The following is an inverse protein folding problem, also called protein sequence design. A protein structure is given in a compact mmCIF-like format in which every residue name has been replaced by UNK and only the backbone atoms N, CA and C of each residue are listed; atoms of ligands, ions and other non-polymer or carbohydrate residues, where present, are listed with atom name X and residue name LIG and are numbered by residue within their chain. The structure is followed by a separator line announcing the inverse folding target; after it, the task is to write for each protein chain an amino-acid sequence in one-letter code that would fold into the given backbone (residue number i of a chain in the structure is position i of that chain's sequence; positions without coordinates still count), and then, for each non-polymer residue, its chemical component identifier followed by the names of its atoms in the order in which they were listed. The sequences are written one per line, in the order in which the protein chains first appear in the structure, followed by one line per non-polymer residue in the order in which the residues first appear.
data_IF_381315768436
#
_entry.id   IF_381315768436
#
_cell.length_a   1.000
_cell.length_b   1.000
_cell.length_c   1.000
_cell.angle_alpha   90.00
_cell.angle_beta   90.00
_cell.angle_gamma   90.00
#
_symmetry.space_group_name_H-M   'P 1'
#
loop_
_entity.id
_entity.type
_entity.pdbx_description
1 polymer ?
#
# COMPACT_ATOMS: atom_id res chain seq x y z
N UNK A 1 -15.95 -5.15 7.92
CA UNK A 1 -14.46 -4.71 6.95
C UNK A 1 -14.62 -5.17 5.70
N UNK A 2 -14.73 -6.42 5.21
CA UNK A 2 -15.07 -7.04 3.76
C UNK A 2 -15.33 -6.01 3.30
N UNK A 3 -16.14 -5.26 3.00
CA UNK A 3 -16.54 -4.53 1.70
C UNK A 3 -15.45 -3.11 1.40
N UNK A 4 -14.99 -3.28 2.10
CA UNK A 4 -13.89 -1.93 2.55
C UNK A 4 -12.61 -2.66 1.94
N UNK A 5 -12.51 -3.77 2.32
CA UNK A 5 -11.19 -4.38 1.40
C UNK A 5 -10.98 -4.83 0.30
N UNK A 6 -12.23 -4.76 -0.30
CA UNK A 6 -12.25 -5.00 -1.98
C UNK A 6 -11.43 -4.24 -3.08
N UNK A 7 -11.84 -2.81 -2.20
CA UNK A 7 -11.43 -1.89 -3.05
C UNK A 7 -10.44 -1.16 -2.89
N UNK A 8 -9.21 -1.56 -1.66
CA UNK A 8 -8.26 -1.68 -1.10
C UNK A 8 -7.12 -1.99 -1.85
N UNK A 9 -7.62 -2.91 -2.83
CA UNK A 9 -6.21 -3.23 -3.88
C UNK A 9 -5.87 -2.55 -4.71
N UNK A 10 -6.54 -1.35 -5.07
CA UNK A 10 -6.91 -0.33 -6.28
C UNK A 10 -6.71 1.16 -5.53
N UNK A 11 -7.41 1.48 -4.57
CA UNK A 11 -7.27 2.49 -4.07
C UNK A 11 -5.60 3.09 -3.67
N UNK A 12 -5.30 4.19 -3.30
CA UNK A 12 -4.56 4.69 -2.96
C UNK A 12 -4.58 5.76 -1.84
N UNK A 13 -4.97 5.79 -0.83
CA UNK A 13 -5.87 6.43 0.10
C UNK A 13 -4.53 6.50 0.87
N UNK A 14 -4.14 7.63 1.54
CA UNK A 14 -3.12 8.55 2.57
C UNK A 14 -3.53 8.19 4.08
N UNK A 15 -2.57 7.86 5.04
CA UNK A 15 -2.99 7.27 6.14
C UNK A 15 -3.75 8.12 6.95
N UNK A 16 -4.06 9.53 6.70
CA UNK A 16 -4.39 10.82 7.07
C UNK A 16 -5.81 10.03 6.67
N UNK A 17 -5.91 9.83 5.52
CA UNK A 17 -7.70 9.73 4.93
C UNK A 17 -8.37 8.68 5.17
N UNK A 18 -7.08 7.51 5.30
CA UNK A 18 -7.79 6.05 6.07
C UNK A 18 -8.62 6.78 7.41
N UNK A 19 -7.41 7.15 8.44
CA UNK A 19 -8.20 7.68 9.80
C UNK A 19 -9.46 8.52 9.46
N UNK A 20 -9.47 9.69 8.88
CA UNK A 20 -11.18 10.61 8.81
C UNK A 20 -12.05 9.53 8.51
N UNK A 21 -11.56 8.48 7.24
CA UNK A 21 -12.89 7.60 6.76
C UNK A 21 -13.26 6.65 8.29
N UNK A 22 -12.39 6.26 8.88
CA UNK A 22 -12.83 5.22 9.98
C UNK A 22 -12.95 5.75 11.49
N UNK A 23 -12.91 7.20 11.36
CA UNK A 23 -12.86 7.78 12.35
C UNK A 23 -14.83 8.08 12.93
N UNK A 24 -15.82 8.01 12.07
CA UNK A 24 -17.20 7.53 12.38
C UNK A 24 -17.65 6.70 12.70
N UNK A 25 -16.49 5.85 11.85
CA UNK A 25 -17.28 4.13 12.15
C UNK A 25 -16.63 3.71 13.55
N UNK A 26 -15.42 4.11 14.04
CA UNK A 26 -14.67 4.01 15.55
C UNK A 26 -16.21 4.90 16.84
N UNK A 27 -16.20 6.26 16.21
CA UNK A 27 -17.33 6.92 17.00
C UNK A 27 -18.63 6.12 17.30
N UNK A 28 -19.25 5.11 16.71
CA UNK A 28 -20.40 4.66 16.84
C UNK A 28 -20.19 3.56 16.91
N UNK A 29 -19.47 2.50 16.50
CA UNK A 29 -19.11 0.87 17.08
C UNK A 29 -18.55 1.02 18.51
N UNK A 30 -17.19 1.59 18.95
CA UNK A 30 -16.98 1.78 20.22
C UNK A 30 -17.87 1.76 21.41
N UNK A 31 -18.75 2.65 21.44
CA UNK A 31 -19.87 2.66 22.47
C UNK A 31 -20.92 1.10 22.38
N UNK A 32 -20.86 0.83 21.22
CA UNK A 32 -21.93 -0.41 21.01
C UNK A 32 -20.85 -1.83 21.79
N UNK A 33 -19.81 -2.24 21.49
CA UNK A 33 -18.52 -2.56 21.59
C UNK A 33 -18.55 -2.82 23.69
N UNK A 34 -19.28 -1.67 24.16
CA UNK A 34 -18.70 -1.46 25.81
C UNK A 34 -17.46 -0.27 25.54
N UNK A 35 -17.03 0.34 24.77
CA UNK A 35 -15.99 0.99 24.85
C UNK A 35 -16.00 2.28 25.06
N UNK A 36 -15.20 3.36 25.62
CA UNK A 36 -15.78 4.42 25.26
C UNK A 36 -14.86 5.34 24.28
N UNK A 37 -16.40 5.70 23.76
CA UNK A 37 -16.34 6.93 22.64
C UNK A 37 -14.44 7.28 21.86
N UNK A 38 -14.10 7.99 23.22
CA UNK A 38 -12.79 8.73 22.91
C UNK A 38 -11.59 8.05 23.43
N UNK A 39 -11.94 6.31 23.08
CA UNK A 39 -10.90 5.59 24.14
C UNK A 39 -9.60 5.89 22.90
N UNK A 40 -8.43 5.69 23.39
CA UNK A 40 -6.97 6.19 22.25
C UNK A 40 -6.81 4.89 20.97
N UNK A 41 -7.11 5.73 19.79
CA UNK A 41 -6.76 4.86 18.50
C UNK A 41 -5.68 4.44 18.62
N UNK A 42 -4.52 4.78 18.79
CA UNK A 42 -3.44 3.63 18.97
C UNK A 42 -3.71 2.40 19.75
N UNK A 43 -4.14 2.17 20.89
CA UNK A 43 -4.43 0.96 21.70
C UNK A 43 -5.76 0.34 20.88
N UNK A 44 -6.97 1.38 19.94
CA UNK A 44 -7.84 0.54 19.27
C UNK A 44 -7.03 -0.38 18.25
N UNK A 45 -6.32 0.09 17.56
CA UNK A 45 -5.51 -0.66 16.33
C UNK A 45 -4.26 -1.62 16.68
N UNK A 46 -3.68 -1.46 18.44
CA UNK A 46 -2.91 -2.70 18.91
C UNK A 46 -3.83 -3.46 19.00
N UNK A 47 -2.76 -4.94 18.68
CA UNK A 47 -2.88 -6.47 18.86
C UNK A 47 -3.54 -6.80 20.52
N UNK A 48 -4.01 -7.72 20.54
CA UNK A 48 -4.96 -8.81 21.85
C UNK A 48 -3.84 -8.81 22.54
N UNK A 49 -2.71 -9.10 22.16
CA UNK A 49 -1.58 -9.84 22.69
C UNK A 49 -1.01 -8.68 23.42
N UNK A 50 -1.16 -7.31 23.21
CA UNK A 50 -0.76 -5.83 24.18
C UNK A 50 -2.32 -5.44 24.57
N UNK A 51 -3.02 -5.94 25.43
CA UNK A 51 -4.18 -5.74 25.59
C UNK A 51 -4.57 -4.08 24.59
N UNK A 52 -4.83 -4.51 23.21
CA UNK A 52 -5.57 -3.64 21.97
C UNK A 52 -6.43 -4.15 22.10
N UNK A 53 -7.76 -3.77 21.17
CA UNK A 53 -8.50 -4.33 20.79
C UNK A 53 -8.55 -4.96 19.41
N UNK A 54 -7.30 -4.70 19.00
CA UNK A 54 -7.18 -6.31 17.66
C UNK A 54 -7.66 -5.40 16.24
N UNK A 55 -8.22 -4.49 15.88
CA UNK A 55 -8.76 -4.12 14.94
C UNK A 55 -8.06 -3.29 13.85
N UNK A 56 -7.96 -3.73 13.03
CA UNK A 56 -6.89 -3.60 11.98
C UNK A 56 -6.92 -2.09 11.10
N UNK A 57 -5.85 -1.57 11.48
CA UNK A 57 -5.90 -0.39 10.64
C UNK A 57 -5.82 -0.05 9.03
N UNK A 58 -6.66 0.53 8.44
CA UNK A 58 -7.52 0.24 7.16
C UNK A 58 -6.29 0.72 6.13
N UNK A 59 -5.60 1.76 6.64
CA UNK A 59 -3.90 2.15 5.93
C UNK A 59 -2.96 1.01 5.62
N UNK A 60 -3.14 0.31 6.75
CA UNK A 60 -2.32 -0.99 6.78
C UNK A 60 -2.72 -2.44 5.96
N UNK A 61 -4.05 -2.76 6.09
CA UNK A 61 -4.74 -3.64 5.35
C UNK A 61 -4.66 -3.09 3.72
N UNK A 62 -4.45 -1.50 3.47
CA UNK A 62 -4.03 -1.29 1.69
C UNK A 62 -3.49 -1.71 1.57
N UNK A 63 -1.90 -1.30 2.53
CA UNK A 63 -0.20 -1.69 2.21
C UNK A 63 -0.61 -2.87 1.81
N UNK A 64 -1.20 -3.95 2.96
CA UNK A 64 -0.80 -5.45 3.06
C UNK A 64 -1.69 -5.57 1.46
N UNK A 65 -2.91 -5.35 0.83
CA UNK A 65 -3.06 -5.78 -0.24
C UNK A 65 -2.09 -4.97 -1.67
N UNK A 66 -1.84 -4.24 -1.58
CA UNK A 66 -1.14 -3.73 -2.79
C UNK A 66 0.07 -4.85 -2.62
N UNK A 67 0.88 -5.23 -1.43
CA UNK A 67 1.86 -6.03 -1.61
C UNK A 67 1.55 -7.46 -1.75
N UNK A 68 0.29 -8.13 -1.71
CA UNK A 68 -0.27 -9.36 -2.29
C UNK A 68 -0.33 -9.27 -3.42
N UNK A 69 -1.47 -7.85 -3.87
CA UNK A 69 -1.19 -7.93 -5.22
C UNK A 69 0.02 -8.40 -6.62
N UNK A 70 1.42 -7.52 -5.81
CA UNK A 70 2.22 -6.94 -6.06
C UNK A 70 2.97 -8.77 -6.31
N UNK A 71 3.06 -9.25 -5.59
CA UNK A 71 3.62 -10.62 -4.81
C UNK A 71 2.82 -11.56 -6.13
N UNK A 72 1.44 -11.48 -6.00
CA UNK A 72 0.73 -12.53 -6.41
C UNK A 72 0.57 -12.57 -7.86
N UNK A 73 0.47 -11.72 -8.35
CA UNK A 73 0.31 -10.95 -9.81
C UNK A 73 1.86 -11.45 -10.64
N UNK A 74 3.05 -10.64 -10.08
CA UNK A 74 4.40 -10.93 -10.78
C UNK A 74 4.81 -12.45 -10.69
N UNK A 75 4.64 -13.38 -9.38
CA UNK A 75 4.97 -14.65 -9.64
C UNK A 75 4.14 -15.18 -10.26
N UNK A 76 3.09 -15.16 -10.44
CA UNK A 76 2.12 -16.12 -10.97
C UNK A 76 1.96 -16.32 -12.64
N UNK A 77 2.71 -14.99 -13.74
CA UNK A 77 2.67 -14.30 -14.61
C UNK A 77 1.33 -14.46 -15.14
N UNK A 78 0.52 -13.64 -14.42
CA UNK A 78 -1.12 -13.67 -14.59
C UNK A 78 -1.13 -12.60 -16.05
N UNK A 79 -2.27 -12.40 -16.35
CA UNK A 79 -2.54 -11.02 -17.49
C UNK A 79 -2.56 -9.96 -16.81
N UNK A 80 -2.22 -9.71 -15.55
CA UNK A 80 -2.17 -8.33 -14.60
C UNK A 80 -1.31 -8.12 -14.46
N UNK A 81 0.06 -9.44 -14.13
CA UNK A 81 0.99 -9.29 -14.05
C UNK A 81 1.98 -8.72 -15.65
N UNK A 82 1.58 -9.55 -16.44
CA UNK A 82 2.20 -8.97 -18.03
C UNK A 82 2.21 -7.40 -17.79
N UNK A 83 0.68 -7.09 -17.33
CA UNK A 83 0.72 -5.46 -17.54
C UNK A 83 1.25 -4.40 -16.14
N UNK A 84 1.51 -5.57 -15.45
CA UNK A 84 2.45 -4.44 -14.05
C UNK A 84 3.78 -4.70 -14.54
N UNK A 85 4.34 -5.43 -15.23
CA UNK A 85 5.59 -5.48 -15.57
C UNK A 85 6.13 -4.32 -17.15
N UNK A 86 4.73 -4.45 -17.81
CA UNK A 86 5.11 -3.51 -19.02
C UNK A 86 4.98 -1.85 -18.19
N UNK A 87 4.15 -2.10 -16.96
CA UNK A 87 4.38 -0.59 -16.49
C UNK A 87 5.60 -0.47 -15.62
N UNK A 88 6.38 -1.06 -14.73
CA UNK A 88 7.42 -1.31 -14.42
C UNK A 88 8.55 -0.73 -15.39
N UNK A 89 8.64 -1.20 -16.89
CA UNK A 89 9.69 -1.13 -17.60
C UNK A 89 9.21 0.23 -18.53
N UNK A 90 8.05 0.81 -18.48
CA UNK A 90 7.89 2.12 -18.87
C UNK A 90 8.75 2.89 -17.93
N UNK A 91 8.18 2.86 -16.64
CA UNK A 91 8.78 3.39 -15.78
C UNK A 91 10.46 3.37 -15.76
N UNK A 92 11.33 2.05 -16.19
CA UNK A 92 12.44 2.46 -15.93
C UNK A 92 12.64 3.05 -17.58
N UNK A 93 11.95 3.26 -18.51
CA UNK A 93 12.38 3.93 -19.50
C UNK A 93 12.39 5.68 -19.07
N UNK A 94 11.62 5.86 -18.46
CA UNK A 94 10.96 7.79 -18.19
C UNK A 94 12.00 7.84 -16.66
N UNK A 95 12.38 7.00 -16.17
CA UNK A 95 13.75 7.49 -15.40
C UNK A 95 15.23 6.86 -16.18
N UNK A 96 15.18 6.15 -16.83
CA UNK A 96 16.48 6.08 -17.18
C UNK A 96 17.25 5.60 -17.16
N UNK A 97 16.53 4.11 -16.14
CA UNK A 97 17.74 3.68 -15.39
C UNK A 97 17.50 2.31 -15.74
N UNK A 98 18.76 1.65 -15.19
CA UNK A 98 18.96 -0.24 -15.42
C UNK A 98 17.86 -0.72 -14.56
N UNK A 99 17.62 -0.77 -13.34
CA UNK A 99 17.11 -1.16 -12.32
C UNK A 99 15.30 -1.14 -12.20
N UNK A 100 14.77 -1.82 -11.36
CA UNK A 100 13.28 -1.80 -11.37
C UNK A 100 12.85 -0.93 -10.48
N UNK A 101 11.19 -0.03 -10.74
CA UNK A 101 11.12 0.96 -10.82
C UNK A 101 11.09 1.06 -8.73
N UNK A 102 10.76 -0.36 -8.14
CA UNK A 102 10.51 -0.17 -6.98
C UNK A 102 11.49 -1.02 -5.56
N UNK A 103 13.28 -0.37 -6.59
CA UNK A 103 14.25 -0.47 -5.89
C UNK A 103 15.09 0.98 -6.18
N UNK A 104 14.82 1.91 -6.98
CA UNK A 104 14.94 3.77 -6.83
C UNK A 104 14.46 4.11 -5.23
N UNK A 105 15.33 5.19 -4.97
CA UNK A 105 14.78 5.92 -4.52
C UNK A 105 13.77 6.97 -4.49
N UNK A 106 12.81 6.95 -3.98
CA UNK A 106 11.43 7.47 -4.73
C UNK A 106 11.95 9.72 -4.42
N UNK A 107 12.31 9.78 -3.37
CA UNK A 107 12.53 11.52 -3.54
C UNK A 107 13.55 11.57 -4.65
N UNK A 108 14.56 10.72 -5.31
CA UNK A 108 15.10 11.38 -6.48
C UNK A 108 14.58 11.22 -7.66
N UNK A 109 13.94 10.23 -7.88
CA UNK A 109 13.37 9.24 -9.49
C UNK A 109 12.07 9.42 -9.35
N UNK A 110 10.94 9.55 -8.36
CA UNK A 110 9.73 9.98 -8.49
C UNK A 110 9.26 11.09 -9.35
N UNK A 111 10.25 11.96 -9.41
CA UNK A 111 9.70 13.54 -10.24
C UNK A 111 9.76 13.18 -11.68
N UNK A 112 10.51 12.24 -12.40
CA UNK A 112 10.67 11.40 -13.91
C UNK A 112 9.69 10.58 -13.91
N UNK A 113 9.10 9.89 -13.23
CA UNK A 113 8.05 8.82 -13.21
C UNK A 113 6.89 9.71 -13.19
N UNK A 114 6.17 8.78 -14.36
CA UNK A 114 4.65 9.03 -14.09
C UNK A 114 3.41 9.10 -13.17
N UNK A 115 2.77 10.05 -13.24
CA UNK A 115 1.48 9.44 -12.00
C UNK A 115 0.78 8.08 -12.36
N UNK A 116 0.96 7.12 -11.91
CA UNK A 116 0.85 5.65 -11.75
C UNK A 116 0.27 4.91 -10.69
N UNK A 117 -0.46 3.99 -10.45
CA UNK A 117 -0.96 3.48 -9.20
C UNK A 117 0.60 2.72 -8.70
N UNK A 118 1.46 2.25 -9.47
CA UNK A 118 2.36 2.32 -8.85
C UNK A 118 3.99 2.78 -8.47
N UNK A 119 3.82 3.78 -8.88
CA UNK A 119 4.23 5.07 -8.41
C UNK A 119 3.70 5.41 -7.11
N UNK A 120 2.33 5.14 -6.96
CA UNK A 120 1.96 5.53 -5.16
C UNK A 120 1.88 4.17 -4.42
N UNK A 121 2.56 2.91 -4.89
CA UNK A 121 2.90 2.34 -4.04
C UNK A 121 4.20 2.25 -3.75
N UNK A 122 5.00 3.24 -4.71
CA UNK A 122 6.73 3.16 -4.46
C UNK A 122 6.22 3.88 -3.32
N UNK A 123 6.13 4.96 -2.97
CA UNK A 123 6.05 6.06 -2.44
C UNK A 123 5.32 5.55 -1.21
N UNK A 124 4.32 4.65 -0.84
CA UNK A 124 3.74 3.81 0.19
C UNK A 124 5.33 3.07 0.90
N UNK A 125 5.67 2.31 -0.18
CA UNK A 125 7.08 1.03 0.30
C UNK A 125 8.15 2.11 1.22
N UNK A 126 8.18 3.37 0.21
CA UNK A 126 9.25 4.06 1.20
C UNK A 126 8.74 4.61 2.30
N UNK A 127 8.07 4.94 2.87
CA UNK A 127 7.33 5.50 3.94
C UNK A 127 7.46 4.98 4.85
N UNK A 128 6.82 3.25 4.55
CA UNK A 128 7.44 2.16 5.58
C UNK A 128 8.80 0.74 5.47
N UNK A 129 9.89 1.59 4.67
CA UNK A 129 11.19 1.26 4.70
C UNK A 129 11.15 -0.67 4.25
N UNK A 130 9.99 -0.87 3.59
CA UNK A 130 9.73 -1.81 2.51
C UNK A 130 10.66 -2.06 1.01
N UNK A 131 11.67 -3.22 1.31
CA UNK A 131 12.39 -2.79 0.08
C UNK A 131 11.65 -4.51 -0.90
N UNK A 132 11.74 -4.08 -2.38
CA UNK A 132 10.91 -5.22 -2.97
C UNK A 132 11.67 -5.69 -4.01
N UNK A 133 12.79 -6.58 -4.08
CA UNK A 133 13.65 -7.02 -5.17
C UNK A 133 12.64 -7.54 -6.33
N UNK A 134 13.36 -6.60 -7.68
CA UNK A 134 12.26 -6.67 -8.81
C UNK A 134 13.74 -7.18 -9.96
N UNK A 135 13.76 -8.16 -10.69
CA UNK A 135 14.58 -9.05 -11.75
C UNK A 135 13.79 -8.47 -12.67
N UNK A 136 14.60 -6.85 -13.15
CA UNK A 136 14.12 -6.66 -14.98
C UNK A 136 15.24 -6.60 -15.50
N UNK A 137 14.28 -6.99 -16.82
CA UNK A 137 15.26 -7.64 -18.08
C UNK A 137 16.09 -5.38 -18.36
N UNK A 138 17.87 -5.32 -18.18
CA UNK A 138 18.55 -4.48 -18.11
C UNK A 138 17.82 -3.76 -20.16
N UNK A 139 17.70 -2.50 -19.65
CA UNK A 139 17.55 -1.56 -20.76
C UNK A 139 18.86 -1.97 -21.88
N UNK A 140 18.41 -2.51 -23.04
CA UNK A 140 19.57 -2.14 -23.93
C UNK A 140 19.72 -1.25 -24.74
N UNK A 141 20.22 0.17 -24.26
CA UNK A 141 20.35 1.21 -24.68
C UNK A 141 20.91 1.84 -25.87
#
# INVERSE_FOLDING_TARGET
MKKLEYPMALTTLEAQQCTDIMSPVLQVCLPKAGVCRNFPRDVVFAPLSYQGLGLPHPFGCQVFKHLEMLLRHMANRTKTGDYMEANIQAHQLETGTSFGLLQLVYSNTAILASDTWLKRVWHELEGLDIYIAYDSPALSL
#
